data_IF_352745697605
#
_entry.id   IF_352745697605
#
_cell.length_a   1.000
_cell.length_b   1.000
_cell.length_c   1.000
_cell.angle_alpha   90.00
_cell.angle_beta   90.00
_cell.angle_gamma   90.00
#
_symmetry.space_group_name_H-M   'P 1'
#
loop_
_entity.id
_entity.type
_entity.pdbx_description
1 polymer ?
#
# COMPACT_ATOMS: atom_id res chain seq x y z
N UNK A 1 -10.71 -11.43 -92.52
CA UNK A 1 -12.05 -11.16 -91.54
C UNK A 1 -12.54 -12.54 -90.94
N UNK A 2 -12.37 -13.30 -89.74
CA UNK A 2 -12.85 -14.26 -89.05
C UNK A 2 -12.74 -13.95 -87.68
N UNK A 3 -13.78 -13.18 -86.84
CA UNK A 3 -14.00 -13.12 -85.40
C UNK A 3 -14.02 -14.22 -84.75
N UNK A 4 -12.35 -14.28 -83.82
CA UNK A 4 -12.92 -15.83 -82.57
C UNK A 4 -13.53 -15.15 -81.71
N UNK A 5 -14.55 -15.82 -81.22
CA UNK A 5 -15.60 -15.71 -80.02
C UNK A 5 -14.63 -16.33 -79.10
N UNK A 6 -14.45 -15.82 -77.40
CA UNK A 6 -14.07 -15.89 -76.23
C UNK A 6 -15.31 -17.09 -75.86
N UNK A 7 -15.01 -18.60 -75.45
CA UNK A 7 -15.11 -19.72 -74.95
C UNK A 7 -15.52 -18.86 -73.21
N UNK A 8 -17.25 -19.17 -73.19
CA UNK A 8 -17.56 -19.39 -71.77
C UNK A 8 -17.18 -20.74 -71.28
N UNK A 9 -16.43 -20.80 -70.55
CA UNK A 9 -16.20 -21.77 -69.64
C UNK A 9 -17.63 -21.57 -68.27
N UNK A 10 -18.35 -22.13 -68.02
CA UNK A 10 -19.10 -22.44 -66.59
C UNK A 10 -18.36 -22.48 -65.46
N UNK A 11 -18.64 -21.72 -64.13
CA UNK A 11 -18.05 -22.04 -62.76
C UNK A 11 -18.38 -23.07 -62.08
N UNK A 12 -17.62 -24.74 -61.56
CA UNK A 12 -17.87 -25.48 -60.97
C UNK A 12 -18.05 -24.99 -59.69
N UNK A 13 -19.82 -25.88 -59.46
CA UNK A 13 -20.57 -25.91 -57.93
C UNK A 13 -19.76 -25.71 -57.02
N UNK A 14 -20.60 -24.81 -56.12
CA UNK A 14 -20.35 -25.00 -54.58
C UNK A 14 -20.16 -26.04 -53.93
N UNK A 15 -19.11 -26.16 -53.21
CA UNK A 15 -18.83 -27.10 -52.02
C UNK A 15 -20.01 -27.03 -51.07
N UNK A 16 -20.95 -28.19 -50.85
CA UNK A 16 -22.38 -27.83 -49.82
C UNK A 16 -21.52 -27.68 -48.01
N UNK A 17 -21.66 -26.98 -47.16
CA UNK A 17 -21.45 -27.06 -45.95
C UNK A 17 -21.58 -28.79 -45.05
N UNK A 18 -20.45 -29.13 -45.03
CA UNK A 18 -20.42 -30.20 -44.32
C UNK A 18 -21.11 -30.03 -43.03
N UNK A 19 -21.96 -30.78 -42.48
CA UNK A 19 -22.16 -30.57 -41.39
C UNK A 19 -21.49 -30.29 -40.01
N UNK A 20 -21.72 -28.90 -39.07
CA UNK A 20 -20.89 -28.94 -37.96
C UNK A 20 -20.96 -29.72 -37.11
N UNK A 21 -19.51 -30.00 -36.80
CA UNK A 21 -18.69 -30.78 -35.73
C UNK A 21 -18.67 -29.28 -34.95
N UNK A 22 -18.91 -29.56 -33.92
CA UNK A 22 -19.05 -28.62 -32.65
C UNK A 22 -17.69 -28.07 -32.07
N UNK A 23 -17.59 -26.58 -32.94
CA UNK A 23 -16.47 -26.01 -33.39
C UNK A 23 -15.25 -26.16 -32.30
N UNK A 24 -14.02 -26.91 -33.18
CA UNK A 24 -12.99 -26.78 -32.71
C UNK A 24 -12.18 -25.34 -32.65
N UNK A 25 -12.05 -25.07 -31.57
CA UNK A 25 -11.03 -23.46 -31.33
C UNK A 25 -9.68 -23.58 -32.17
N UNK A 26 -9.89 -22.13 -32.99
CA UNK A 26 -8.92 -21.75 -33.54
C UNK A 26 -7.80 -22.29 -32.44
N UNK A 27 -6.00 -22.31 -32.98
CA UNK A 27 -5.36 -22.39 -32.22
C UNK A 27 -5.23 -21.11 -31.52
N UNK A 28 -5.46 -19.77 -32.49
CA UNK A 28 -5.26 -18.28 -32.11
C UNK A 28 -6.23 -18.71 -30.25
N UNK A 29 -7.74 -18.82 -30.97
CA UNK A 29 -8.73 -18.63 -29.55
C UNK A 29 -8.14 -19.35 -28.41
N UNK A 30 -7.61 -20.31 -28.55
CA UNK A 30 -6.91 -21.13 -27.32
C UNK A 30 -6.01 -20.54 -26.59
N UNK A 31 -5.37 -20.21 -27.24
CA UNK A 31 -4.30 -19.34 -27.31
C UNK A 31 -4.52 -17.63 -26.30
N UNK A 32 -5.61 -17.33 -27.00
CA UNK A 32 -6.56 -16.20 -25.91
C UNK A 32 -6.81 -16.49 -24.82
N UNK A 33 -7.46 -17.90 -25.21
CA UNK A 33 -8.17 -18.21 -23.45
C UNK A 33 -7.17 -18.37 -22.40
N UNK A 34 -6.02 -18.90 -22.46
CA UNK A 34 -4.80 -19.79 -21.88
C UNK A 34 -4.42 -17.97 -20.94
N UNK A 35 -4.36 -17.26 -22.03
CA UNK A 35 -3.50 -15.72 -21.87
C UNK A 35 -4.77 -15.06 -20.77
N UNK A 36 -6.25 -15.10 -20.98
CA UNK A 36 -6.77 -14.51 -20.16
C UNK A 36 -6.81 -15.31 -18.99
N UNK A 37 -6.95 -16.51 -18.56
CA UNK A 37 -6.61 -17.31 -17.57
C UNK A 37 -5.43 -16.72 -16.74
N UNK A 38 -4.32 -17.03 -17.73
CA UNK A 38 -3.06 -16.97 -16.33
C UNK A 38 -3.03 -14.93 -16.17
N UNK A 39 -3.47 -14.36 -16.65
CA UNK A 39 -3.51 -12.93 -16.30
C UNK A 39 -4.87 -12.83 -14.86
N UNK A 40 -5.82 -13.42 -15.08
CA UNK A 40 -6.62 -13.29 -14.29
C UNK A 40 -6.07 -14.26 -12.72
N UNK A 41 -5.13 -15.26 -13.27
CA UNK A 41 -4.55 -15.96 -12.21
C UNK A 41 -3.39 -14.99 -11.28
N UNK A 42 -2.59 -14.42 -12.27
CA UNK A 42 -1.70 -13.48 -11.90
C UNK A 42 -2.16 -12.33 -11.07
N UNK A 43 -2.89 -12.04 -11.30
CA UNK A 43 -3.86 -10.73 -10.90
C UNK A 43 -4.22 -10.93 -9.26
N UNK A 44 -4.53 -11.98 -8.74
CA UNK A 44 -5.14 -12.55 -7.57
C UNK A 44 -3.69 -12.78 -6.60
N UNK A 45 -2.92 -13.68 -7.35
CA UNK A 45 -1.26 -13.40 -7.15
C UNK A 45 -0.86 -12.43 -6.56
N UNK A 46 -0.82 -11.16 -7.65
CA UNK A 46 -0.38 -9.86 -7.29
C UNK A 46 -1.35 -9.04 -6.03
N UNK A 47 -2.66 -9.03 -5.66
CA UNK A 47 -3.02 -9.00 -4.50
C UNK A 47 -2.85 -9.86 -3.23
N UNK A 48 -2.65 -10.66 -3.22
CA UNK A 48 -2.28 -11.15 -1.98
C UNK A 48 -0.83 -10.61 -2.00
N UNK A 49 0.02 -10.47 -2.89
CA UNK A 49 1.23 -10.39 -2.54
C UNK A 49 1.72 -9.14 -2.01
N UNK A 50 0.59 -8.39 -2.87
CA UNK A 50 0.37 -6.57 -2.44
C UNK A 50 0.02 -6.78 -0.60
N UNK A 51 -1.23 -7.62 -0.47
CA UNK A 51 -1.57 -7.59 0.75
C UNK A 51 -0.67 -7.94 2.43
N UNK A 52 0.18 -9.13 1.64
CA UNK A 52 1.40 -9.50 2.21
C UNK A 52 2.73 -8.68 2.78
N UNK A 53 2.73 -7.64 1.54
CA UNK A 53 3.90 -6.20 1.69
C UNK A 53 2.68 -5.37 2.83
N UNK A 54 2.18 -4.75 2.99
CA UNK A 54 0.96 -4.16 3.56
C UNK A 54 1.37 -4.68 5.09
N UNK A 55 1.43 -6.10 5.21
CA UNK A 55 1.02 -6.48 6.87
C UNK A 55 1.89 -6.22 7.12
N UNK A 56 3.54 -6.35 6.59
CA UNK A 56 4.40 -6.35 7.20
C UNK A 56 4.75 -5.00 7.27
N UNK A 57 4.85 -3.88 6.36
CA UNK A 57 4.80 -2.52 6.61
C UNK A 57 4.03 -2.53 7.49
N UNK A 58 2.82 -2.62 8.13
CA UNK A 58 2.07 -2.37 9.04
C UNK A 58 2.53 -2.89 10.85
N UNK A 59 3.69 -3.87 10.95
CA UNK A 59 4.54 -4.71 11.15
C UNK A 59 5.70 -4.03 11.91
N UNK A 60 6.52 -2.84 11.13
CA UNK A 60 7.49 -2.24 11.16
C UNK A 60 6.97 -0.96 11.67
N UNK A 61 5.50 -0.55 11.00
CA UNK A 61 4.86 0.72 11.55
C UNK A 61 5.03 0.55 12.95
N UNK A 62 4.40 -0.49 14.05
CA UNK A 62 4.25 -0.65 15.25
C UNK A 62 5.59 -1.27 16.02
N UNK A 63 6.50 -1.65 15.21
CA UNK A 63 7.86 -1.06 15.84
C UNK A 63 7.83 -0.23 16.35
N UNK A 64 8.17 0.78 14.84
CA UNK A 64 8.59 2.17 15.13
C UNK A 64 8.00 3.14 16.11
N UNK A 65 6.74 2.98 16.66
CA UNK A 65 5.64 3.72 17.60
C UNK A 65 6.32 3.50 18.78
N UNK A 66 6.10 2.09 19.27
CA UNK A 66 7.36 1.46 20.42
C UNK A 66 8.61 2.34 20.80
N UNK A 67 9.16 2.69 19.82
CA UNK A 67 10.89 3.07 19.72
C UNK A 67 10.32 4.51 19.99
N UNK A 68 9.75 5.23 19.20
CA UNK A 68 9.71 6.55 19.51
C UNK A 68 8.53 6.72 21.30
N UNK A 69 7.68 5.61 21.74
CA UNK A 69 7.37 5.98 22.81
C UNK A 69 8.46 6.03 23.71
N UNK A 70 9.52 5.08 23.80
CA UNK A 70 10.65 4.67 24.70
C UNK A 70 11.44 6.13 24.58
N UNK A 71 11.41 6.47 23.13
CA UNK A 71 11.91 7.66 23.60
C UNK A 71 11.88 9.17 23.86
N UNK A 72 10.00 9.28 24.31
CA UNK A 72 9.36 10.21 24.74
C UNK A 72 9.44 9.90 26.46
N UNK A 73 9.36 8.42 27.10
CA UNK A 73 9.66 8.19 28.29
C UNK A 73 10.90 8.53 28.72
N UNK A 74 11.97 8.41 27.86
CA UNK A 74 13.29 9.37 28.36
C UNK A 74 13.55 10.92 27.82
N UNK A 75 12.59 11.32 27.48
CA UNK A 75 12.24 12.58 28.37
C UNK A 75 12.59 13.56 26.97
N UNK A 76 13.17 12.67 25.48
CA UNK A 76 13.71 13.38 24.22
C UNK A 76 12.15 13.62 23.22
N UNK A 77 12.21 14.92 22.56
CA UNK A 77 11.34 15.31 21.49
C UNK A 77 11.63 14.70 20.09
N UNK A 78 12.33 13.97 19.93
CA UNK A 78 12.64 12.97 18.90
C UNK A 78 13.27 11.69 18.48
N UNK A 79 13.30 11.02 17.50
CA UNK A 79 13.92 9.88 17.45
C UNK A 79 14.38 9.51 16.27
N UNK A 80 15.24 9.08 15.88
CA UNK A 80 15.86 8.28 14.73
C UNK A 80 15.90 6.34 15.16
N UNK A 81 15.19 5.85 14.09
CA UNK A 81 15.00 4.36 14.29
C UNK A 81 14.99 3.53 12.98
N UNK A 82 15.32 2.66 13.43
CA UNK A 82 15.63 1.30 11.90
C UNK A 82 14.29 1.27 11.79
N UNK A 83 13.91 1.50 10.90
CA UNK A 83 12.29 1.19 10.64
C UNK A 83 12.41 -1.06 9.80
N UNK A 84 13.85 -1.08 9.24
CA UNK A 84 14.05 -2.55 8.38
C UNK A 84 15.42 -2.48 7.91
N UNK A 85 15.72 -3.25 8.07
CA UNK A 85 17.01 -3.96 7.15
C UNK A 85 16.66 -4.50 5.93
N UNK A 86 17.27 -4.29 4.97
CA UNK A 86 16.91 -4.86 3.68
C UNK A 86 17.37 -5.87 3.28
N UNK A 87 17.12 -7.44 3.16
CA UNK A 87 17.43 -8.67 2.68
C UNK A 87 17.25 -9.07 1.34
N UNK A 88 17.51 -10.23 1.72
CA UNK A 88 17.59 -10.43 -0.05
C UNK A 88 16.38 -10.20 -0.98
N UNK A 89 14.90 -10.66 -0.48
CA UNK A 89 13.88 -10.21 -0.48
C UNK A 89 13.58 -8.73 -1.19
N UNK A 90 14.04 -7.98 -0.64
CA UNK A 90 13.84 -6.49 -0.92
C UNK A 90 13.84 -5.83 -2.88
N UNK A 91 14.43 -7.22 -3.28
CA UNK A 91 14.80 -7.48 -4.44
C UNK A 91 13.48 -7.24 -5.44
N UNK A 92 12.72 -8.22 -4.48
CA UNK A 92 11.46 -8.86 -5.53
C UNK A 92 10.73 -7.90 -6.32
N UNK A 93 9.85 -8.33 -7.07
CA UNK A 93 9.31 -7.18 -7.88
C UNK A 93 7.85 -7.92 -8.58
N UNK A 94 6.99 -7.74 -7.90
CA UNK A 94 5.30 -7.54 -8.40
C UNK A 94 5.30 -7.15 -9.74
N UNK A 95 4.67 -8.04 -10.86
CA UNK A 95 4.19 -7.75 -11.85
C UNK A 95 2.70 -7.72 -12.03
N UNK A 96 2.38 -6.71 -12.87
CA UNK A 96 1.33 -6.26 -13.33
C UNK A 96 0.27 -5.86 -14.68
N UNK A 97 -0.75 -6.24 -14.61
CA UNK A 97 -1.24 -6.26 -15.99
C UNK A 97 -0.72 -6.84 -17.30
N UNK A 98 -1.28 -7.09 -18.42
CA UNK A 98 -1.16 -7.76 -19.70
C UNK A 98 0.13 -7.49 -20.03
N UNK A 99 0.95 -8.31 -20.32
CA UNK A 99 2.87 -8.20 -20.64
C UNK A 99 3.83 -7.14 -19.58
N UNK A 100 3.39 -7.44 -18.36
CA UNK A 100 4.32 -6.58 -17.18
C UNK A 100 4.19 -4.89 -17.12
N UNK A 101 3.28 -4.58 -17.66
CA UNK A 101 3.09 -3.22 -17.77
C UNK A 101 3.44 -2.73 -16.84
N UNK A 102 3.08 -3.15 -15.55
CA UNK A 102 3.57 -2.42 -14.50
C UNK A 102 4.50 -3.04 -13.50
N UNK A 103 5.71 -2.80 -12.79
CA UNK A 103 6.41 -3.45 -12.29
C UNK A 103 6.82 -2.86 -11.32
N UNK A 104 6.37 -2.97 -9.69
CA UNK A 104 6.55 -2.41 -8.42
C UNK A 104 7.77 -3.54 -7.79
N UNK A 105 8.95 -2.52 -6.92
CA UNK A 105 9.78 -2.92 -6.26
C UNK A 105 9.39 -3.07 -5.04
N UNK A 106 9.32 -4.50 -4.27
CA UNK A 106 9.05 -4.09 -2.43
C UNK A 106 9.85 -3.17 -1.67
N UNK A 107 11.24 -2.85 -2.53
CA UNK A 107 12.14 -1.84 -1.69
C UNK A 107 10.75 -0.16 -1.87
N UNK A 108 10.27 0.27 -2.96
CA UNK A 108 9.81 1.26 -3.12
C UNK A 108 8.55 1.06 -2.71
N UNK A 109 7.85 0.26 -2.99
CA UNK A 109 6.69 -0.10 -1.77
C UNK A 109 7.05 0.78 -1.02
N UNK A 110 7.75 -0.34 0.06
CA UNK A 110 7.90 0.16 1.61
C UNK A 110 8.60 1.52 1.60
N UNK A 111 9.55 1.99 1.23
CA UNK A 111 9.46 3.41 1.36
C UNK A 111 7.95 4.21 0.86
N UNK A 112 7.90 4.50 0.00
CA UNK A 112 6.27 5.14 -0.29
C UNK A 112 5.02 5.03 0.63
N UNK A 113 5.24 3.67 1.28
CA UNK A 113 4.06 3.58 2.31
C UNK A 113 4.18 4.08 3.60
N UNK A 114 5.96 3.35 3.92
CA UNK A 114 6.27 3.62 5.52
C UNK A 114 6.26 5.15 5.71
N UNK A 115 6.73 6.21 4.38
CA UNK A 115 6.62 7.41 4.38
C UNK A 115 5.45 8.52 4.54
N UNK A 116 4.20 8.01 3.72
CA UNK A 116 3.18 8.26 3.98
C UNK A 116 2.45 7.88 5.46
N UNK A 117 2.55 6.85 6.04
CA UNK A 117 2.11 6.90 7.03
C UNK A 117 2.44 7.28 8.65
N UNK A 118 4.20 7.65 8.33
CA UNK A 118 4.57 8.60 9.14
C UNK A 118 4.27 9.23 9.59
N UNK A 119 3.99 10.30 8.55
CA UNK A 119 3.57 11.80 7.77
C UNK A 119 2.51 11.96 8.66
N UNK A 120 1.64 10.79 8.47
CA UNK A 120 -0.45 11.18 8.61
C UNK A 120 0.14 10.54 10.24
N UNK A 121 1.07 10.45 11.12
CA UNK A 121 0.85 10.45 12.43
C UNK A 121 0.89 11.89 12.94
N UNK A 122 1.57 13.06 12.41
CA UNK A 122 1.49 14.64 13.11
C UNK A 122 2.56 14.86 13.53
N UNK A 123 3.87 14.37 13.42
CA UNK A 123 5.21 14.91 13.79
C UNK A 123 5.69 16.34 12.92
N UNK A 124 6.22 16.75 13.92
CA UNK A 124 6.07 18.26 13.16
C UNK A 124 7.45 18.27 12.45
N UNK A 125 8.46 17.24 12.55
CA UNK A 125 9.50 16.78 11.40
C UNK A 125 9.13 14.99 11.52
N UNK A 126 9.24 14.58 9.99
CA UNK A 126 9.59 13.23 10.01
C UNK A 126 10.13 13.21 8.09
N UNK A 127 10.99 12.39 8.33
CA UNK A 127 11.74 12.14 6.92
C UNK A 127 12.16 10.27 7.18
N UNK A 128 11.77 9.82 5.96
CA UNK A 128 12.46 8.71 5.95
C UNK A 128 13.36 8.12 4.39
N UNK A 129 14.10 7.90 4.97
CA UNK A 129 15.48 7.32 4.03
C UNK A 129 15.96 6.49 4.30
N UNK A 130 17.12 6.00 2.87
CA UNK A 130 18.11 4.87 2.57
C UNK A 130 19.26 5.68 2.62
N UNK A 131 20.12 5.38 3.64
CA UNK A 131 21.44 5.84 3.98
C UNK A 131 22.23 5.81 2.87
N UNK A 132 22.36 4.59 2.43
CA UNK A 132 23.34 4.19 1.25
C UNK A 132 23.08 4.98 0.01
N UNK A 133 21.93 6.08 -0.46
CA UNK A 133 21.44 6.99 -1.29
C UNK A 133 21.37 8.15 -0.75
N UNK A 134 21.72 8.31 0.70
CA UNK A 134 22.12 9.52 0.98
C UNK A 134 23.45 9.83 2.12
N UNK A 135 24.49 10.57 1.11
CA UNK A 135 25.82 10.45 1.68
C UNK A 135 25.74 11.81 2.55
N UNK A 136 25.06 12.05 3.00
CA UNK A 136 25.45 13.78 3.83
C UNK A 136 24.94 12.85 5.55
N UNK A 137 24.69 11.72 5.39
CA UNK A 137 24.57 11.02 6.57
C UNK A 137 25.80 10.01 7.18
N UNK A 138 26.65 10.91 8.50
CA UNK A 138 27.85 9.80 9.28
C UNK A 138 27.60 8.29 9.03
N UNK A 139 28.10 7.16 8.48
CA UNK A 139 27.17 5.95 7.96
C UNK A 139 27.36 5.18 9.58
N UNK A 140 26.50 5.22 10.59
CA UNK A 140 26.15 5.10 11.61
C UNK A 140 25.26 3.09 11.77
N UNK A 141 24.45 3.33 10.53
CA UNK A 141 23.64 2.78 9.91
C UNK A 141 24.29 1.15 9.32
N UNK A 142 23.34 0.33 9.75
CA UNK A 142 23.37 -1.09 8.60
C UNK A 142 23.57 -0.70 7.37
N UNK A 143 24.06 -1.55 6.77
CA UNK A 143 23.83 -0.78 5.01
C UNK A 143 22.65 -1.48 4.79
N UNK A 144 21.77 -0.89 3.64
CA UNK A 144 20.88 -1.65 3.29
C UNK A 144 19.57 -1.43 3.55
N UNK A 145 19.80 -0.32 4.83
CA UNK A 145 18.55 0.05 5.97
C UNK A 145 17.22 0.48 4.92
N UNK A 146 16.26 0.83 5.75
CA UNK A 146 15.37 2.38 5.96
C UNK A 146 15.50 2.85 6.81
N UNK A 147 15.38 3.97 7.06
CA UNK A 147 16.39 4.87 8.84
C UNK A 147 14.90 5.77 8.33
N UNK A 148 14.04 5.86 9.67
CA UNK A 148 13.61 7.38 9.77
C UNK A 148 13.74 8.00 10.92
N UNK A 149 13.77 9.58 10.64
CA UNK A 149 13.75 10.52 11.53
C UNK A 149 12.99 11.01 12.51
N UNK A 150 12.43 11.35 13.24
CA UNK A 150 11.06 12.26 13.86
C UNK A 150 11.37 13.11 14.58
N UNK A 151 10.42 14.17 14.73
CA UNK A 151 10.67 14.93 16.10
C UNK A 151 8.90 15.51 16.16
N UNK A 152 8.78 15.78 17.18
CA UNK A 152 7.41 15.95 17.64
C UNK A 152 7.37 17.26 19.07
N UNK A 153 6.11 18.36 18.40
CA UNK A 153 6.01 19.18 19.77
C UNK A 153 5.57 18.49 21.68
N UNK A 154 6.34 19.15 22.02
CA UNK A 154 6.33 18.75 23.31
C UNK A 154 5.24 19.90 24.13
N UNK A 155 4.08 19.84 24.64
CA UNK A 155 3.25 21.06 24.82
C UNK A 155 4.04 21.36 26.27
N UNK A 156 4.12 22.59 26.30
CA UNK A 156 4.30 23.38 27.31
C UNK A 156 3.56 23.43 28.81
N UNK A 157 3.70 22.91 29.80
CA UNK A 157 3.29 22.76 30.92
C UNK A 157 2.45 23.64 31.78
N UNK A 158 2.33 24.92 30.96
CA UNK A 158 1.49 25.61 31.60
C UNK A 158 -0.11 25.56 30.62
N UNK A 159 -1.05 24.64 31.27
CA UNK A 159 -2.48 25.08 31.14
C UNK A 159 -3.36 24.07 31.40
N UNK A 160 -3.38 23.67 33.03
CA UNK A 160 -3.80 22.66 33.61
C UNK A 160 -3.84 22.89 34.90
N UNK A 161 -4.54 24.32 35.73
CA UNK A 161 -5.08 24.24 37.04
C UNK A 161 -6.71 24.40 36.69
N UNK A 162 -7.36 23.39 36.90
CA UNK A 162 -9.14 23.70 36.55
C UNK A 162 -9.02 24.46 38.22
N UNK A 163 -9.18 25.80 37.90
CA UNK A 163 -9.79 26.63 39.08
C UNK A 163 -11.15 26.13 39.70
N UNK A 164 -11.07 25.44 41.39
CA UNK A 164 -12.20 24.96 41.54
C UNK A 164 -12.79 26.37 42.14
N UNK A 165 -14.00 26.56 40.98
CA UNK A 165 -14.86 27.63 41.45
C UNK A 165 -15.86 27.23 42.54
N UNK A 166 -15.34 28.03 43.71
CA UNK A 166 -16.45 27.33 44.83
C UNK A 166 -17.51 27.94 44.94
N UNK A 167 -18.56 26.84 44.34
CA UNK A 167 -19.88 27.09 44.43
C UNK A 167 -20.75 27.92 45.88
N UNK A 168 -21.18 29.11 45.16
CA UNK A 168 -21.61 29.91 46.52
C UNK A 168 -23.28 29.01 47.44
N UNK A 169 -23.13 29.02 48.84
CA UNK A 169 -24.47 27.52 49.21
C UNK A 169 -25.99 28.36 48.69
N UNK A 170 -26.53 27.46 48.30
CA UNK A 170 -28.25 27.16 48.83
C UNK A 170 -28.51 25.53 49.23
N UNK A 171 -29.77 26.35 50.00
CA UNK A 171 -30.48 25.07 50.59
C UNK A 171 -30.33 24.24 51.61
N UNK A 172 -30.66 24.56 52.74
CA UNK A 172 -31.01 23.99 53.75
C UNK A 172 -32.64 24.70 54.11
N UNK A 173 -33.65 23.72 53.56
CA UNK A 173 -34.91 24.37 53.93
C UNK A 173 -35.47 22.81 54.88
N UNK A 174 -35.37 23.01 56.08
CA UNK A 174 -36.53 22.07 56.85
C UNK A 174 -37.43 23.08 57.65
N UNK A 175 -38.50 22.89 57.26
CA UNK A 175 -39.74 22.20 57.50
C UNK A 175 -40.48 22.66 59.01
N UNK A 176 -41.29 22.70 59.42
CA UNK A 176 -42.08 23.00 60.37
C UNK A 176 -42.72 21.95 61.42
N UNK A 177 -43.10 21.70 62.18
CA UNK A 177 -43.80 20.68 63.20
C UNK A 177 -45.02 20.85 62.74
N UNK A 178 -45.93 20.00 62.91
CA UNK A 178 -47.09 19.86 63.42
C UNK A 178 -47.58 19.30 64.40
N UNK A 179 -48.17 19.66 65.36
CA UNK A 179 -48.48 19.20 66.70
C UNK A 179 -50.13 19.34 66.39
N UNK A 180 -50.96 17.99 67.03
CA UNK A 180 -52.05 17.76 67.89
C UNK A 180 -52.23 18.94 69.51
#
# INVERSE_FOLDING_TARGET
QAPVQPRQTSPPSSPSPAAGRPGAMSFAAELGVRTRRAVEDSRRTVEEVLAQWKAEVFQVLMHFKVECGKQADARMDNATVVLCTMGSDWSATCRRGVNNAETLLKKDFFQQELEAHIHAMGFSAATVFNPEESPSIDAEYPPRSLVATVSWAVPDHDEAEPEHEEQPGSALAQLAPTSP
#
